data_IF_003067173505
#
_entry.id   IF_003067173505
#
_cell.length_a   1.000
_cell.length_b   1.000
_cell.length_c   1.000
_cell.angle_alpha   90.00
_cell.angle_beta   90.00
_cell.angle_gamma   90.00
#
_symmetry.space_group_name_H-M   'P 1'
#
loop_
_entity.id
_entity.type
_entity.pdbx_description
1 polymer ?
#
# COMPACT_ATOMS: atom_id res chain seq x y z
N UNK A 1 -5.49 6.05 -10.42
CA UNK A 1 -3.89 4.30 -10.54
C UNK A 1 -4.47 3.64 -10.53
N UNK A 2 -3.78 2.81 -11.23
CA UNK A 2 -3.92 0.98 -11.04
C UNK A 2 -3.23 0.76 -9.96
N UNK A 3 -3.87 0.55 -8.64
CA UNK A 3 -3.17 0.19 -7.14
C UNK A 3 -2.39 -1.37 -7.51
N UNK A 4 -2.83 -2.17 -8.27
CA UNK A 4 -2.70 -3.29 -8.66
C UNK A 4 -1.06 -3.47 -8.97
N UNK A 5 -1.24 -2.84 -9.82
CA UNK A 5 0.07 -2.58 -11.13
C UNK A 5 1.35 -1.59 -10.62
N UNK A 6 0.82 -0.34 -9.63
CA UNK A 6 1.97 0.35 -8.53
C UNK A 6 2.52 -0.80 -7.72
N UNK A 7 1.88 -1.05 -7.05
CA UNK A 7 2.40 -2.55 -5.94
C UNK A 7 3.17 -3.78 -6.56
N UNK A 8 2.65 -3.68 -7.54
CA UNK A 8 3.53 -4.93 -8.66
C UNK A 8 5.07 -4.37 -8.66
N UNK A 9 5.05 -2.92 -9.49
CA UNK A 9 5.96 -2.12 -9.79
C UNK A 9 6.69 -2.15 -8.53
N UNK A 10 6.28 -2.12 -7.39
CA UNK A 10 7.22 -1.93 -5.68
C UNK A 10 8.14 -3.61 -5.41
N UNK A 11 7.28 -4.41 -6.16
CA UNK A 11 7.37 -6.27 -6.46
C UNK A 11 6.89 -6.03 -4.54
N UNK A 12 5.55 -5.68 -4.58
CA UNK A 12 4.59 -5.72 -2.99
C UNK A 12 3.38 -6.33 -3.64
N UNK A 13 3.15 -6.70 -5.13
CA UNK A 13 1.93 -6.99 -5.80
C UNK A 13 1.02 -8.26 -4.37
N UNK A 14 1.82 -9.05 -3.80
CA UNK A 14 1.15 -9.43 -2.63
C UNK A 14 0.35 -9.09 -1.84
N UNK A 15 0.08 -8.08 -1.82
CA UNK A 15 -0.93 -6.94 -1.13
C UNK A 15 -2.10 -6.56 -2.00
N UNK A 16 -2.11 -6.66 -2.94
CA UNK A 16 -2.93 -6.01 -4.16
C UNK A 16 -4.94 -6.62 -3.62
N UNK A 17 -4.63 -7.70 -3.56
CA UNK A 17 -6.43 -8.06 -2.37
C UNK A 17 -6.50 -7.53 -1.57
N UNK A 18 -5.37 -7.72 -0.57
CA UNK A 18 -5.70 -6.27 0.86
C UNK A 18 -6.01 -5.74 0.57
N UNK A 19 -5.91 -4.40 -0.54
CA UNK A 19 -5.84 -3.23 -0.40
C UNK A 19 -7.47 -2.98 -1.05
N UNK A 20 -7.55 -4.18 -2.21
CA UNK A 20 -8.75 -4.44 -2.74
C UNK A 20 -10.21 -4.47 -2.19
N UNK A 21 -9.46 -5.38 -1.02
CA UNK A 21 -11.01 -6.05 0.06
C UNK A 21 -11.22 -4.86 0.54
N UNK A 22 -10.32 -3.86 1.16
CA UNK A 22 -10.67 -2.79 2.12
C UNK A 22 -10.96 -1.64 1.57
N UNK A 23 -11.23 -1.22 0.13
CA UNK A 23 -11.87 -0.36 -0.61
C UNK A 23 -10.45 0.64 -0.66
N UNK A 24 -9.43 0.54 -0.90
CA UNK A 24 -8.37 1.30 -0.47
C UNK A 24 -7.86 1.97 -2.24
N UNK A 25 -8.01 2.92 -2.46
CA UNK A 25 -8.39 3.74 -3.86
C UNK A 25 -7.00 4.32 -4.04
N UNK A 26 -6.85 5.21 -4.63
CA UNK A 26 -5.93 6.03 -4.64
C UNK A 26 -5.77 7.65 -4.30
N UNK A 27 -7.02 7.60 -3.23
CA UNK A 27 -6.82 9.05 -2.55
C UNK A 27 -6.53 8.49 -1.28
N UNK A 28 -7.41 7.47 -0.79
CA UNK A 28 -7.50 6.49 0.58
C UNK A 28 -5.58 5.92 0.66
N UNK A 29 -5.15 5.71 -0.75
CA UNK A 29 -3.65 5.76 -0.33
C UNK A 29 -2.70 6.62 -0.36
N UNK A 30 -2.94 7.65 -0.46
CA UNK A 30 -2.13 8.89 -0.07
C UNK A 30 -2.27 9.29 1.36
N UNK A 31 -3.35 8.73 2.10
CA UNK A 31 -3.48 8.80 3.93
C UNK A 31 -3.31 7.62 4.52
N UNK A 32 -2.73 6.91 3.89
CA UNK A 32 -2.21 5.70 4.59
C UNK A 32 -1.65 5.77 5.39
N UNK A 33 -1.61 5.39 6.92
CA UNK A 33 -0.30 5.27 7.92
C UNK A 33 0.27 4.04 8.33
N UNK A 34 1.01 3.96 9.32
CA UNK A 34 2.01 2.95 9.49
C UNK A 34 0.46 1.84 9.69
N UNK A 35 -0.21 2.40 11.02
CA UNK A 35 -1.32 1.30 11.86
C UNK A 35 -2.29 0.99 10.63
N UNK A 36 -2.73 1.87 9.69
CA UNK A 36 -3.27 1.33 8.58
C UNK A 36 -3.01 -0.36 7.92
N UNK A 37 -1.66 0.35 7.43
CA UNK A 37 -1.03 -0.51 6.55
C UNK A 37 -0.86 -2.00 7.61
N UNK A 38 -0.64 -2.18 9.34
CA UNK A 38 -0.86 -3.38 9.89
C UNK A 38 -2.26 -4.12 9.95
N UNK A 39 -3.01 -2.89 10.11
CA UNK A 39 -4.51 -3.42 9.50
C UNK A 39 -4.87 -4.44 8.40
N UNK A 40 -4.33 -3.47 7.18
CA UNK A 40 -4.43 -4.21 5.91
C UNK A 40 -3.13 -5.66 6.01
N UNK A 41 -3.12 -6.49 7.21
CA UNK A 41 -2.06 -7.84 7.05
C UNK A 41 -0.36 -6.89 6.48
N UNK A 42 0.03 -5.61 6.57
CA UNK A 42 1.47 -5.80 5.91
C UNK A 42 2.14 -5.77 7.38
N UNK A 43 2.29 -6.78 7.84
CA UNK A 43 3.03 -6.89 9.11
C UNK A 43 4.27 -7.12 8.97
N UNK A 44 5.34 -7.10 7.24
CA UNK A 44 6.75 -6.60 7.43
C UNK A 44 6.99 -5.31 7.83
N UNK A 45 7.73 -5.04 8.72
CA UNK A 45 8.38 -4.03 9.03
C UNK A 45 8.94 -2.86 7.81
N UNK A 46 9.93 -4.36 6.75
CA UNK A 46 10.42 -3.54 5.41
C UNK A 46 9.28 -3.49 4.33
N UNK A 47 8.08 -4.28 4.27
CA UNK A 47 7.02 -3.56 3.29
C UNK A 47 6.21 -2.57 3.61
N UNK A 48 6.56 -2.25 5.26
CA UNK A 48 5.49 -0.93 5.23
C UNK A 48 6.14 0.43 5.32
N UNK A 49 7.89 0.38 5.55
CA UNK A 49 9.01 1.00 5.11
C UNK A 49 8.97 1.66 3.53
N UNK A 50 8.51 0.71 2.84
CA UNK A 50 8.76 0.72 1.55
C UNK A 50 7.68 1.45 0.78
N UNK A 51 6.61 0.86 1.53
CA UNK A 51 4.61 2.02 1.01
C UNK A 51 4.63 3.03 1.71
N UNK A 52 5.00 3.30 2.75
CA UNK A 52 5.15 4.46 3.22
C UNK A 52 6.22 5.60 2.20
N UNK A 53 7.30 5.23 1.93
CA UNK A 53 8.38 6.18 1.05
C UNK A 53 7.60 6.57 -0.13
N UNK A 54 6.93 5.32 -0.77
CA UNK A 54 6.78 5.21 -1.96
C UNK A 54 5.42 5.96 -2.35
N UNK A 55 4.55 5.94 -1.09
CA UNK A 55 2.94 6.98 -1.30
C UNK A 55 3.74 8.15 -0.65
N UNK A 56 4.87 8.48 -0.09
CA UNK A 56 4.93 9.72 0.16
C UNK A 56 5.68 10.35 -1.60
N UNK A 57 6.02 9.83 -2.23
CA UNK A 57 7.29 10.10 -3.30
C UNK A 57 5.72 10.48 -4.69
N UNK A 58 4.40 9.93 -4.27
CA UNK A 58 3.20 10.44 -4.69
C UNK A 58 2.78 11.39 -5.15
N UNK A 59 3.26 12.53 -3.89
CA UNK A 59 2.69 13.68 -4.09
C UNK A 59 3.66 15.14 -4.70
#
# INVERSE_FOLDING_TARGET
MDIGTWLCGLGLGQYEQAFRENDIDAEVLMDLTAEDLIGLGVVSIGHRRKLLAAIAALR
#
